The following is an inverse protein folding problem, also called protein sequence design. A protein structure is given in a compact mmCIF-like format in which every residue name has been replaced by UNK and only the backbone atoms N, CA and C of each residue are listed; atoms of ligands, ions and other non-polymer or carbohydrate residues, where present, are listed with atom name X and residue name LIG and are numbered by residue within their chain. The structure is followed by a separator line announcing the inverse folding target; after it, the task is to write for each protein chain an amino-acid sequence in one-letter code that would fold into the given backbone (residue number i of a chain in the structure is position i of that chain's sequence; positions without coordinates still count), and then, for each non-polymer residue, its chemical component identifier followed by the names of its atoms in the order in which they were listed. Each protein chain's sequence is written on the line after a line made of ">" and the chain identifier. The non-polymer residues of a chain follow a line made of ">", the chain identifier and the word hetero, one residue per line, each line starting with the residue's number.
data_IF_283502047716
#
_entry.id   IF_283502047716
#
_cell.length_a   1.000
_cell.length_b   1.000
_cell.length_c   1.000
_cell.angle_alpha   90.00
_cell.angle_beta   90.00
_cell.angle_gamma   90.00
#
_symmetry.space_group_name_H-M   'P 1'
#
loop_
_entity.id
_entity.type
_entity.pdbx_description
1 polymer ?
#
# COMPACT_ATOMS: atom_id res chain seq x y z
N UNK A 1 19.82 -34.81 -10.52
CA UNK A 1 18.97 -34.15 -9.54
C UNK A 1 17.91 -33.44 -10.01
N UNK A 2 16.94 -34.05 -10.61
CA UNK A 2 15.56 -33.21 -11.05
C UNK A 2 14.91 -32.69 -10.01
N UNK A 3 14.69 -31.31 -10.45
CA UNK A 3 13.76 -30.42 -9.62
C UNK A 3 12.50 -30.47 -10.16
N UNK A 4 11.80 -31.54 -9.39
CA UNK A 4 10.04 -31.15 -9.69
C UNK A 4 9.89 -30.11 -9.85
N UNK A 5 9.17 -29.83 -10.76
CA UNK A 5 8.24 -28.54 -11.28
C UNK A 5 7.16 -28.45 -10.48
N UNK A 6 6.44 -27.71 -8.81
CA UNK A 6 5.60 -27.47 -8.59
C UNK A 6 4.76 -26.85 -9.48
N UNK A 7 3.99 -27.91 -10.13
CA UNK A 7 2.32 -27.15 -10.78
C UNK A 7 1.90 -26.30 -10.13
N UNK A 8 2.23 -25.08 -10.33
CA UNK A 8 1.09 -24.22 -9.97
C UNK A 8 -0.12 -24.24 -10.29
N UNK A 9 -1.24 -24.51 -9.68
CA UNK A 9 -2.58 -24.92 -10.17
C UNK A 9 -2.97 -23.46 -11.38
N UNK A 10 -3.15 -23.63 -12.28
CA UNK A 10 -3.72 -22.72 -13.23
C UNK A 10 -5.06 -22.19 -12.20
N UNK A 11 -5.12 -20.40 -12.28
CA UNK A 11 -6.08 -19.99 -11.89
C UNK A 11 -7.20 -20.18 -13.57
N UNK A 12 -8.71 -20.30 -13.57
CA UNK A 12 -9.45 -20.07 -13.98
C UNK A 12 -9.98 -18.57 -14.71
N UNK A 13 -9.05 -17.80 -14.07
CA UNK A 13 -9.19 -16.37 -14.27
C UNK A 13 -8.15 -15.52 -14.68
N UNK A 14 -7.90 -15.05 -16.42
CA UNK A 14 -7.37 -14.71 -16.62
C UNK A 14 -7.67 -13.08 -16.81
N UNK A 15 -6.56 -12.62 -17.04
CA UNK A 15 -6.88 -10.71 -17.14
C UNK A 15 -5.50 -10.50 -18.27
N UNK A 16 -6.22 -10.04 -19.12
CA UNK A 16 -4.93 -9.40 -20.30
C UNK A 16 -4.88 -8.29 -20.21
N UNK A 17 -3.53 -8.09 -20.44
CA UNK A 17 -3.38 -6.71 -20.40
C UNK A 17 -2.16 -6.01 -21.15
N UNK A 18 -1.90 -4.98 -21.87
CA UNK A 18 -1.05 -4.47 -23.17
C UNK A 18 -0.41 -3.67 -22.25
N UNK A 19 0.13 -2.67 -20.87
CA UNK A 19 1.19 -2.46 -20.15
C UNK A 19 0.84 -2.70 -18.91
N UNK A 20 2.05 -2.82 -18.05
CA UNK A 20 1.97 -2.85 -16.33
C UNK A 20 1.62 -1.15 -16.15
N UNK A 21 1.15 -0.06 -17.17
CA UNK A 21 0.37 1.14 -16.71
C UNK A 21 -1.20 0.74 -16.77
N UNK A 22 -1.36 -0.22 -17.22
CA UNK A 22 -2.97 -0.40 -17.59
C UNK A 22 -3.80 -0.73 -16.29
N UNK A 23 -4.91 0.55 -16.36
CA UNK A 23 -5.58 0.28 -14.93
C UNK A 23 -7.10 -1.13 -15.60
N UNK A 24 -6.49 -2.25 -14.95
CA UNK A 24 -7.01 -3.59 -14.85
C UNK A 24 -8.47 -3.53 -14.00
N UNK A 25 -8.32 -2.47 -12.79
CA UNK A 25 -9.86 -1.95 -12.25
C UNK A 25 -10.68 -1.21 -12.24
N UNK A 26 -11.51 -1.00 -13.28
CA UNK A 26 -12.00 0.08 -14.15
C UNK A 26 -12.83 0.88 -12.91
N UNK A 27 -12.69 1.81 -12.74
CA UNK A 27 -13.63 3.29 -11.92
C UNK A 27 -14.57 3.89 -12.35
N UNK A 28 -15.61 3.75 -12.22
CA UNK A 28 -16.41 5.02 -12.71
C UNK A 28 -16.39 6.25 -12.62
N UNK A 29 -15.38 6.34 -11.89
CA UNK A 29 -15.02 7.70 -11.06
C UNK A 29 -13.80 7.97 -11.47
N UNK A 30 -13.08 7.64 -12.69
CA UNK A 30 -11.68 7.53 -12.93
C UNK A 30 -11.06 9.56 -13.20
N UNK A 31 -11.85 10.32 -13.96
CA UNK A 31 -12.02 11.83 -13.91
C UNK A 31 -12.52 12.44 -12.39
N UNK A 32 -13.15 12.34 -11.51
CA UNK A 32 -13.29 12.84 -10.67
C UNK A 32 -12.09 13.62 -9.84
N UNK A 33 -12.13 14.46 -9.70
CA UNK A 33 -11.18 16.15 -9.48
C UNK A 33 -11.56 16.72 -8.18
N UNK A 34 -10.73 16.61 -6.96
CA UNK A 34 -11.18 17.76 -5.96
C UNK A 34 -11.67 18.99 -6.28
N UNK A 35 -12.34 18.81 -5.32
CA UNK A 35 -12.80 20.83 -5.02
C UNK A 35 -11.63 21.32 -4.87
N UNK A 36 -11.42 22.93 -5.81
CA UNK A 36 -10.48 23.56 -5.38
C UNK A 36 -10.31 24.02 -3.52
N UNK A 37 -11.27 24.32 -2.56
CA UNK A 37 -11.45 24.35 -1.46
C UNK A 37 -10.89 23.04 -0.25
N UNK A 38 -10.41 22.20 -1.06
CA UNK A 38 -9.69 20.69 -0.53
C UNK A 38 -8.81 21.47 0.45
N UNK A 39 -8.98 20.86 1.74
CA UNK A 39 -8.38 20.92 2.70
C UNK A 39 -7.33 19.86 3.33
N UNK A 40 -5.99 19.39 2.48
CA UNK A 40 -5.30 18.72 3.24
C UNK A 40 -5.08 18.28 4.59
N UNK A 41 -4.89 19.68 5.28
CA UNK A 41 -4.65 19.17 6.34
C UNK A 41 -5.99 19.71 7.03
N UNK A 42 -6.71 19.40 8.20
CA UNK A 42 -8.35 19.71 8.69
C UNK A 42 -7.65 19.59 10.37
N UNK A 43 -7.44 20.55 10.37
CA UNK A 43 -7.04 21.26 12.18
C UNK A 43 -8.54 21.71 13.31
N UNK A 44 -9.57 21.39 12.51
CA UNK A 44 -10.66 21.86 13.74
C UNK A 44 -10.99 20.58 14.06
N UNK A 45 -11.17 20.44 15.91
CA UNK A 45 -11.02 19.74 17.01
C UNK A 45 -11.96 19.08 16.47
N UNK A 46 -13.54 19.09 16.11
CA UNK A 46 -14.58 18.20 16.16
C UNK A 46 -14.32 17.52 15.11
N UNK A 47 -13.63 17.92 13.93
CA UNK A 47 -13.26 16.43 12.56
C UNK A 47 -12.21 15.99 12.77
N UNK A 48 -10.94 16.06 14.06
CA UNK A 48 -10.28 15.03 14.31
C UNK A 48 -10.43 14.26 15.23
N UNK A 49 -11.61 15.01 16.33
CA UNK A 49 -12.20 13.39 17.51
C UNK A 49 -13.18 12.54 16.32
N UNK A 50 -13.97 13.23 15.56
CA UNK A 50 -15.09 12.24 14.47
C UNK A 50 -13.61 11.58 14.23
N UNK A 51 -12.74 12.24 13.29
CA UNK A 51 -12.03 11.41 12.64
C UNK A 51 -11.52 10.31 13.58
N UNK A 52 -10.85 10.34 14.47
CA UNK A 52 -10.22 9.26 15.58
C UNK A 52 -11.30 8.38 15.69
N UNK A 53 -12.91 8.65 16.06
CA UNK A 53 -13.77 7.24 16.09
C UNK A 53 -13.87 6.74 15.01
N UNK A 54 -14.03 7.23 13.74
CA UNK A 54 -14.07 6.67 12.25
C UNK A 54 -12.94 5.69 12.18
N UNK A 55 -11.74 6.09 12.42
CA UNK A 55 -10.72 5.26 12.16
C UNK A 55 -10.80 3.95 13.10
N UNK A 56 -10.72 3.95 14.68
CA UNK A 56 -11.04 2.93 15.45
C UNK A 56 -12.16 2.44 14.93
N UNK A 57 -12.94 2.51 14.66
CA UNK A 57 -14.09 1.31 14.02
C UNK A 57 -13.91 1.05 12.67
N UNK A 58 -12.84 1.65 11.84
CA UNK A 58 -12.74 0.78 10.70
C UNK A 58 -11.77 -0.47 10.81
N UNK A 59 -10.48 -0.19 12.32
CA UNK A 59 -9.63 -0.81 12.20
C UNK A 59 -10.39 -2.00 12.66
N UNK A 60 -11.14 -2.00 14.05
CA UNK A 60 -11.70 -3.02 14.53
C UNK A 60 -12.55 -3.80 13.37
N UNK A 61 -13.36 -3.44 12.67
CA UNK A 61 -14.16 -4.13 11.42
C UNK A 61 -13.25 -4.72 10.62
N UNK A 62 -11.82 -4.15 10.19
CA UNK A 62 -10.68 -4.75 9.53
C UNK A 62 -9.89 -6.12 10.38
N UNK A 63 -9.85 -5.53 11.42
CA UNK A 63 -9.30 -7.04 12.44
C UNK A 63 -10.24 -7.56 12.15
N UNK A 64 -11.54 -7.87 12.67
CA UNK A 64 -12.31 -8.97 12.57
C UNK A 64 -12.35 -9.38 11.08
N UNK A 65 -12.57 -8.61 9.78
CA UNK A 65 -12.53 -8.94 8.45
C UNK A 65 -11.45 -9.54 8.21
N UNK A 66 -10.42 -9.27 8.47
CA UNK A 66 -9.06 -9.91 8.24
C UNK A 66 -9.34 -11.12 8.46
N UNK A 67 -9.81 -11.55 10.19
CA UNK A 67 -8.84 -12.60 10.47
C UNK A 67 -10.34 -14.10 10.47
N UNK A 68 -11.61 -13.47 9.68
CA UNK A 68 -12.30 -14.13 9.48
C UNK A 68 -12.10 -14.49 8.20
N UNK A 69 -12.26 -13.57 6.93
CA UNK A 69 -12.50 -13.76 5.73
C UNK A 69 -11.22 -13.96 4.71
N UNK A 70 -10.04 -13.03 5.19
CA UNK A 70 -8.92 -13.03 4.33
C UNK A 70 -7.64 -13.99 5.20
N UNK A 71 -7.54 -14.65 6.45
CA UNK A 71 -6.70 -15.45 7.01
C UNK A 71 -4.87 -14.87 6.47
N UNK A 72 -5.17 -13.26 7.14
CA UNK A 72 -4.24 -12.55 6.62
C UNK A 72 -3.06 -12.65 8.02
N UNK A 73 -1.85 -13.07 7.79
CA UNK A 73 -0.47 -13.52 8.49
C UNK A 73 0.59 -12.19 8.43
N UNK A 74 1.16 -11.84 8.86
CA UNK A 74 2.45 -10.90 8.93
C UNK A 74 3.64 -11.69 9.11
N UNK A 75 4.74 -11.50 8.48
CA UNK A 75 5.62 -12.13 8.69
C UNK A 75 6.82 -10.50 9.19
N UNK A 76 7.65 -11.03 9.99
CA UNK A 76 8.71 -10.06 10.66
C UNK A 76 8.05 -8.61 10.93
N UNK A 77 6.18 -9.13 11.17
CA UNK A 77 6.29 -7.46 12.03
C UNK A 77 6.72 -6.13 13.13
N UNK A 78 7.56 -7.32 13.52
CA UNK A 78 8.26 -6.72 14.95
C UNK A 78 9.59 -5.58 14.26
N UNK A 79 9.82 -5.84 12.80
CA UNK A 79 10.64 -4.47 12.78
C UNK A 79 10.35 -3.33 13.06
N UNK A 80 9.05 -3.22 12.69
CA UNK A 80 8.34 -1.93 12.94
C UNK A 80 8.11 -1.06 14.14
N UNK A 81 8.52 -2.11 15.28
CA UNK A 81 8.36 -0.81 16.70
C UNK A 81 10.48 -0.43 16.61
N UNK A 82 10.88 -0.65 15.95
CA UNK A 82 12.25 0.22 15.77
C UNK A 82 12.22 1.66 15.76
N UNK A 83 11.01 1.83 14.54
CA UNK A 83 10.46 3.27 14.45
C UNK A 83 9.04 4.11 15.11
N UNK A 84 9.17 3.18 15.90
CA UNK A 84 7.74 3.07 17.02
C UNK A 84 7.84 5.06 17.29
N UNK A 85 8.64 5.65 17.62
CA UNK A 85 9.01 7.04 18.11
C UNK A 85 9.05 7.89 16.60
N UNK A 86 9.25 7.56 15.92
CA UNK A 86 9.51 8.11 14.23
C UNK A 86 8.09 8.33 13.43
N UNK A 87 8.12 9.11 12.35
CA UNK A 87 7.17 9.03 11.51
C UNK A 87 8.43 8.32 10.40
N UNK A 88 7.46 7.41 9.19
CA UNK A 88 8.41 6.84 8.46
C UNK A 88 7.57 6.15 6.98
N UNK A 89 8.14 6.28 5.99
CA UNK A 89 7.31 5.57 5.01
C UNK A 89 7.72 3.99 4.55
N UNK A 90 6.15 3.46 4.01
CA UNK A 90 5.91 2.07 4.16
C UNK A 90 5.44 2.20 2.32
N UNK A 91 6.62 1.46 1.51
CA UNK A 91 6.30 0.99 0.04
C UNK A 91 5.41 -0.33 -0.18
N UNK A 92 4.27 -0.38 -0.77
CA UNK A 92 3.65 -1.87 -0.62
C UNK A 92 3.61 -2.21 -2.40
N UNK A 93 3.38 -3.29 -2.65
CA UNK A 93 2.54 -3.41 -3.66
C UNK A 93 1.41 -3.62 -3.73
N UNK A 94 0.80 -3.47 -4.87
CA UNK A 94 -0.89 -2.80 -4.82
C UNK A 94 -1.50 -4.01 -5.68
N UNK A 95 -1.96 -4.88 -4.79
CA UNK A 95 -2.45 -6.15 -5.49
C UNK A 95 -3.94 -6.92 -4.48
N UNK A 96 -4.42 -5.62 -3.67
CA UNK A 96 -5.81 -5.89 -2.99
C UNK A 96 -6.58 -5.02 -3.18
N UNK A 97 -7.44 -4.93 -3.34
CA UNK A 97 -8.62 -4.15 -3.77
C UNK A 97 -9.24 -3.67 -2.65
N UNK A 98 -9.77 -4.19 -1.57
CA UNK A 98 -9.79 -3.36 -0.28
C UNK A 98 -8.96 -3.70 0.57
N UNK A 99 -8.16 -4.78 0.36
CA UNK A 99 -7.14 -4.87 1.63
C UNK A 99 -6.02 -4.07 1.45
N UNK A 100 -5.57 -3.17 0.45
CA UNK A 100 -4.61 -2.24 0.43
C UNK A 100 -5.02 -1.27 1.26
N UNK A 101 -5.98 -1.03 2.07
CA UNK A 101 -6.06 0.34 2.61
C UNK A 101 -6.39 0.02 4.09
N UNK A 102 -6.49 -1.30 4.17
CA UNK A 102 -6.17 -1.85 5.49
C UNK A 102 -5.24 -2.64 6.25
N UNK A 103 -4.64 -3.17 5.32
CA UNK A 103 -3.32 -4.21 5.38
C UNK A 103 -2.09 -3.11 6.02
N UNK A 104 -1.97 -2.22 5.65
CA UNK A 104 -0.59 -1.29 6.32
C UNK A 104 -1.72 -0.78 7.75
N UNK A 105 -2.69 -0.69 8.20
CA UNK A 105 -3.06 0.19 8.99
C UNK A 105 -3.22 -0.72 10.16
N UNK A 106 -3.58 -2.48 9.93
CA UNK A 106 -3.48 -3.38 10.99
C UNK A 106 -2.22 -3.72 11.16
N UNK A 107 -1.41 -3.85 9.92
CA UNK A 107 0.54 -3.77 10.31
C UNK A 107 1.08 -2.98 11.16
N UNK A 108 0.62 -1.51 11.50
CA UNK A 108 0.79 -0.55 12.21
C UNK A 108 0.10 -0.30 13.79
N UNK A 109 -0.69 -1.19 13.96
CA UNK A 109 -1.63 -0.98 15.06
C UNK A 109 -0.93 -0.12 16.32
N UNK A 110 -1.56 1.31 16.87
CA UNK A 110 -1.32 2.15 17.56
C UNK A 110 -0.71 3.26 17.38
N UNK A 111 -0.68 3.66 15.53
CA UNK A 111 -0.27 4.43 14.91
C UNK A 111 -1.57 4.45 14.17
N UNK A 112 -1.74 5.73 13.69
CA UNK A 112 -2.87 5.78 12.16
C UNK A 112 -1.65 5.92 11.34
N UNK A 113 -2.48 5.39 10.61
CA UNK A 113 -1.52 5.59 8.60
C UNK A 113 -2.29 6.42 7.85
N UNK A 114 -1.44 6.72 7.31
CA UNK A 114 -2.34 7.27 5.51
C UNK A 114 -1.63 7.08 4.83
N UNK A 115 -2.32 6.64 3.67
CA UNK A 115 -2.03 6.35 2.54
C UNK A 115 -2.36 7.16 0.93
N UNK A 116 -1.87 7.22 0.43
CA UNK A 116 -1.76 8.02 -0.69
C UNK A 116 -2.28 7.13 -1.78
N UNK A 117 -3.64 8.10 -2.12
CA UNK A 117 -4.59 7.46 -2.95
C UNK A 117 -4.87 8.14 -4.05
N UNK A 118 -5.57 7.23 -5.40
CA UNK A 118 -5.65 8.49 -6.27
C UNK A 118 -6.74 9.23 -6.13
N UNK A 119 -7.20 10.74 -6.98
CA UNK A 119 -8.33 11.14 -6.64
C UNK A 119 -9.40 11.00 -7.42
N UNK A 120 -9.68 9.75 -7.91
CA UNK A 120 -10.73 8.98 -8.14
C UNK A 120 -11.84 8.56 -7.32
N UNK A 121 -11.09 7.77 -6.11
CA UNK A 121 -11.51 7.21 -4.63
C UNK A 121 -11.99 7.92 -4.23
N UNK A 122 -12.22 9.83 -4.37
CA UNK A 122 -12.95 10.39 -3.44
C UNK A 122 -14.10 10.97 -3.96
N UNK A 123 -14.61 10.45 -5.44
CA UNK A 123 -15.34 10.20 -6.33
C UNK A 123 -16.74 8.85 -5.46
N UNK A 124 -16.29 8.19 -4.72
CA UNK A 124 -16.68 7.02 -4.42
C UNK A 124 -18.23 7.44 -3.41
N UNK A 125 -19.47 7.27 -3.93
CA UNK A 125 -20.54 7.37 -3.24
C UNK A 125 -20.61 6.97 -1.73
N UNK A 126 -20.30 7.81 -0.59
CA UNK A 126 -20.34 7.41 0.92
C UNK A 126 -18.64 7.70 1.07
N UNK A 127 -18.06 6.23 0.71
CA UNK A 127 -16.62 6.35 0.65
C UNK A 127 -15.95 7.45 0.77
N UNK A 128 -16.16 8.32 -0.38
CA UNK A 128 -15.28 9.51 -0.97
C UNK A 128 -15.51 10.31 0.61
N UNK A 129 -16.32 10.54 0.72
CA UNK A 129 -16.48 11.36 2.37
C UNK A 129 -15.97 10.72 3.19
N UNK A 130 -15.54 9.58 3.77
CA UNK A 130 -15.18 9.20 4.93
C UNK A 130 -13.15 9.14 4.63
N UNK A 131 -13.08 8.86 3.31
CA UNK A 131 -11.13 8.95 3.10
C UNK A 131 -10.69 9.97 4.04
N UNK A 132 -10.82 11.18 4.13
CA UNK A 132 -9.77 12.02 4.83
C UNK A 132 -9.71 11.58 6.42
N UNK A 133 -11.22 10.84 6.79
CA UNK A 133 -11.42 10.33 8.22
C UNK A 133 -10.53 9.15 8.29
N UNK A 134 -10.32 8.78 7.40
CA UNK A 134 -9.85 7.19 7.08
C UNK A 134 -8.06 7.51 6.89
N UNK A 135 -7.45 8.48 6.70
CA UNK A 135 -6.08 8.74 6.60
C UNK A 135 -6.04 8.97 4.80
N UNK A 136 -6.79 8.36 4.27
CA UNK A 136 -6.34 8.99 2.72
C UNK A 136 -5.89 10.32 2.32
N UNK A 137 -4.30 10.62 2.07
CA UNK A 137 -4.02 11.28 1.37
C UNK A 137 -4.21 11.65 -0.24
N UNK A 138 -4.61 12.37 -0.68
CA UNK A 138 -5.22 12.26 -2.23
C UNK A 138 -3.44 12.69 -3.12
N UNK A 139 -3.51 12.58 -4.52
CA UNK A 139 -2.25 12.81 -5.50
C UNK A 139 -2.82 13.97 -5.70
N UNK A 140 -1.86 14.43 -6.08
CA UNK A 140 -2.04 16.11 -6.35
C UNK A 140 -2.24 15.97 -7.92
N UNK A 141 -2.81 16.46 -8.42
CA UNK A 141 -3.62 17.12 -9.76
C UNK A 141 -2.37 18.42 -10.35
N UNK A 142 -2.53 18.98 -9.55
CA UNK A 142 -1.61 20.51 -10.01
C UNK A 142 -0.37 20.58 -9.12
N UNK A 143 0.66 21.69 -9.66
CA UNK A 143 1.53 21.95 -8.96
C UNK A 143 0.86 22.82 -7.63
N UNK A 144 0.31 23.70 -7.87
CA UNK A 144 -0.63 24.15 -6.58
C UNK A 144 -1.65 23.39 -5.48
N UNK A 145 -1.98 22.08 -5.60
CA UNK A 145 -2.05 20.97 -5.03
C UNK A 145 -0.73 19.89 -4.58
N UNK A 146 0.24 20.43 -5.25
CA UNK A 146 1.71 19.82 -4.70
C UNK A 146 2.04 20.35 -3.76
N UNK A 147 2.08 21.85 -3.12
CA UNK A 147 2.13 22.60 -2.01
C UNK A 147 1.34 22.13 -0.78
N UNK A 148 0.03 22.04 -1.25
CA UNK A 148 -0.64 21.32 -0.26
C UNK A 148 -0.27 19.86 0.42
N UNK A 149 -0.08 18.98 -0.63
CA UNK A 149 0.01 17.78 -0.34
C UNK A 149 1.71 17.45 0.26
N UNK A 150 2.54 17.97 -0.08
CA UNK A 150 4.19 18.17 0.49
C UNK A 150 3.61 18.55 1.87
N UNK A 151 2.49 19.50 2.12
CA UNK A 151 2.77 20.17 3.62
C UNK A 151 2.20 18.76 4.22
N UNK A 152 0.90 18.32 3.54
CA UNK A 152 0.45 17.56 4.77
C UNK A 152 1.04 16.20 4.57
N UNK A 153 1.72 15.05 4.10
CA UNK A 153 2.69 14.11 4.29
C UNK A 153 3.97 14.61 5.01
N UNK A 154 4.06 15.49 5.04
CA UNK A 154 5.32 16.62 5.79
C UNK A 154 5.20 16.64 7.57
N UNK A 155 4.08 17.06 7.50
CA UNK A 155 3.28 17.25 8.71
C UNK A 155 2.84 15.74 9.61
N UNK A 156 2.29 14.49 8.57
CA UNK A 156 2.12 13.40 9.15
C UNK A 156 3.30 12.78 9.30
N UNK A 157 4.79 12.98 8.79
CA UNK A 157 5.90 12.30 9.06
C UNK A 157 6.78 13.08 10.18
N UNK A 158 6.14 14.26 10.36
CA UNK A 158 6.63 14.97 11.86
C UNK A 158 6.18 14.28 13.07
N UNK A 159 5.07 14.27 12.51
CA UNK A 159 3.52 14.08 13.88
C UNK A 159 3.86 12.15 13.98
N UNK A 160 5.08 11.69 13.48
CA UNK A 160 5.44 10.18 13.70
C UNK A 160 4.30 9.31 13.35
N UNK A 161 3.56 9.71 12.41
CA UNK A 161 3.08 8.55 11.82
C UNK A 161 3.24 8.40 10.58
N UNK A 162 3.09 6.82 9.84
CA UNK A 162 3.27 5.81 8.43
C UNK A 162 2.80 6.65 7.31
N UNK A 163 3.52 7.16 6.21
CA UNK A 163 2.64 7.24 4.91
C UNK A 163 2.91 6.58 4.25
N UNK A 164 2.23 5.07 3.48
CA UNK A 164 2.04 4.66 2.99
C UNK A 164 1.67 5.12 1.16
N UNK A 165 2.47 4.59 0.62
CA UNK A 165 3.28 4.50 -0.96
C UNK A 165 2.90 3.31 -1.63
N UNK A 166 1.79 3.34 -2.58
CA UNK A 166 1.68 1.91 -3.74
C UNK A 166 2.29 2.71 -4.59
N UNK A 167 3.92 2.30 -5.17
CA UNK A 167 4.44 2.48 -6.31
C UNK A 167 3.98 2.16 -7.69
N UNK A 168 3.30 1.21 -7.59
CA UNK A 168 2.68 0.50 -8.75
C UNK A 168 1.54 1.01 -9.79
N UNK A 169 0.92 2.37 -8.63
CA UNK A 169 -0.40 3.36 -9.33
C UNK A 169 -1.21 2.42 -8.87
N UNK A 170 -1.32 1.39 -9.66
CA UNK A 170 -2.80 0.93 -10.62
C UNK A 170 -2.94 -0.72 -9.59
N UNK A 171 -3.97 -1.05 -8.92
CA UNK A 171 -4.09 -1.92 -8.27
C UNK A 171 -4.56 -3.27 -9.15
N UNK A 172 -3.61 -4.15 -9.31
CA UNK A 172 -3.87 -5.94 -9.96
C UNK A 172 -3.75 -6.37 -9.45
N UNK A 173 -5.44 -7.40 -8.84
CA UNK A 173 -5.64 -7.97 -8.08
C UNK A 173 -5.13 -9.61 -8.30
N UNK A 174 -4.53 -9.83 -6.98
CA UNK A 174 -3.92 -11.20 -6.91
C UNK A 174 -2.73 -11.29 -7.44
N UNK A 175 -2.38 -10.12 -8.19
CA UNK A 175 -0.72 -10.13 -8.87
C UNK A 175 -0.09 -11.13 -7.92
N UNK A 176 1.12 -11.82 -8.40
CA UNK A 176 2.17 -12.39 -7.52
C UNK A 176 3.37 -12.11 -8.21
N UNK A 177 3.57 -10.90 -8.87
CA UNK A 177 4.64 -10.12 -9.71
C UNK A 177 4.92 -8.91 -9.36
N UNK A 178 6.04 -8.20 -9.41
CA UNK A 178 6.35 -6.37 -9.15
C UNK A 178 6.28 -6.04 -10.47
N UNK A 179 5.47 -5.45 -10.93
CA UNK A 179 5.24 -4.35 -11.90
C UNK A 179 6.40 -3.24 -11.60
N UNK A 180 7.06 -2.55 -13.06
CA UNK A 180 7.78 -1.98 -12.76
C UNK A 180 7.34 -0.63 -12.13
N UNK A 181 7.57 0.21 -11.84
CA UNK A 181 7.48 1.20 -11.07
C UNK A 181 8.62 2.57 -11.01
N UNK A 182 7.99 4.05 -11.10
CA UNK A 182 9.06 5.15 -10.92
C UNK A 182 9.51 5.33 -9.92
N UNK A 183 10.78 5.83 -10.01
CA UNK A 183 11.34 6.09 -8.64
C UNK A 183 10.98 7.47 -8.20
N UNK A 184 10.04 8.65 -8.76
CA UNK A 184 9.62 9.67 -8.44
C UNK A 184 9.41 9.61 -6.68
N UNK A 185 8.42 9.13 -6.26
CA UNK A 185 8.27 8.95 -4.76
C UNK A 185 8.90 8.72 -3.63
N UNK A 186 10.55 8.45 -4.22
CA UNK A 186 11.34 7.50 -3.18
C UNK A 186 12.20 9.04 -3.08
N UNK A 187 11.97 10.39 -2.92
CA UNK A 187 12.36 11.62 -3.18
C UNK A 187 11.79 12.07 -1.92
N UNK A 188 10.57 11.42 -1.69
CA UNK A 188 10.06 12.09 -0.17
C UNK A 188 10.98 11.68 1.05
N UNK A 189 11.06 10.18 0.98
CA UNK A 189 12.09 9.86 2.22
C UNK A 189 13.16 9.91 2.47
N UNK A 190 14.13 10.67 0.84
CA UNK A 190 15.07 10.58 1.32
C UNK A 190 15.59 12.86 1.44
N UNK A 191 14.48 13.70 1.06
CA UNK A 191 14.25 15.09 1.24
C UNK A 191 14.02 14.55 3.01
N UNK A 192 13.14 13.95 3.54
CA UNK A 192 12.89 14.33 5.14
C UNK A 192 13.89 13.44 6.08
N UNK A 193 14.85 12.61 5.50
CA UNK A 193 15.63 11.67 5.82
C UNK A 193 14.71 10.66 6.49
N UNK A 194 13.67 10.13 6.29
CA UNK A 194 13.02 9.46 6.62
C UNK A 194 13.08 7.81 6.48
N UNK A 195 12.87 7.13 7.46
CA UNK A 195 13.20 5.67 7.20
C UNK A 195 11.98 5.28 6.55
N UNK A 196 12.37 4.16 5.37
CA UNK A 196 11.46 3.49 4.81
C UNK A 196 11.29 1.86 5.05
N UNK A 197 9.79 1.35 4.92
CA UNK A 197 9.63 -0.06 5.44
C UNK A 197 9.16 -0.74 4.07
N UNK A 198 9.60 -2.15 3.80
CA UNK A 198 8.78 -2.53 2.93
C UNK A 198 7.47 -3.18 3.10
N UNK A 199 6.48 -3.02 2.39
CA UNK A 199 5.46 -4.41 2.88
C UNK A 199 5.21 -4.79 1.98
N UNK A 200 5.18 -6.15 1.36
CA UNK A 200 5.13 -7.35 0.19
C UNK A 200 4.33 -8.40 0.77
N UNK A 201 2.84 -7.63 -0.18
CA UNK A 201 1.58 -8.75 -0.15
C UNK A 201 1.99 -10.09 -1.01
N UNK A 202 1.69 -11.62 -0.19
CA UNK A 202 2.10 -12.41 -1.29
C UNK A 202 0.59 -13.57 -1.34
N UNK A 203 0.57 -14.72 -1.81
CA UNK A 203 -0.45 -14.88 -1.88
C UNK A 203 0.10 -17.24 -1.45
N UNK A 204 -0.90 -17.49 -0.68
CA UNK A 204 -0.69 -19.21 -0.41
C UNK A 204 -1.85 -19.72 -0.44
N UNK A 205 -1.79 -21.11 -0.77
CA UNK A 205 -2.55 -21.87 -0.69
C UNK A 205 -3.39 -21.77 0.46
N UNK A 206 -4.72 -21.16 1.17
CA UNK A 206 -5.38 -20.99 2.57
C UNK A 206 -6.12 -23.12 3.12
N UNK A 207 -5.92 -23.49 3.75
CA UNK A 207 -6.58 -24.41 4.21
C UNK A 207 -7.59 -24.39 5.60
N UNK A 208 -8.32 -24.68 5.42
CA UNK A 208 -9.44 -24.17 7.00
C UNK A 208 -10.04 -25.97 7.01
N UNK A 209 -9.54 -26.24 8.53
CA UNK A 209 -10.29 -27.56 8.71
C UNK A 209 -9.47 -28.96 7.84
N UNK A 210 -8.19 -28.76 7.10
CA UNK A 210 -7.78 -29.47 6.31
C UNK A 210 -8.30 -29.66 4.76
N UNK A 211 -9.09 -28.53 4.32
CA UNK A 211 -9.65 -28.48 3.14
C UNK A 211 -9.35 -27.11 2.51
N UNK A 212 -8.71 -27.28 1.20
CA UNK A 212 -8.29 -25.96 0.81
C UNK A 212 -9.42 -25.19 0.28
N UNK A 213 -9.14 -23.29 0.38
CA UNK A 213 -10.24 -22.60 0.70
C UNK A 213 -10.00 -22.16 -1.17
N UNK A 214 -11.25 -21.93 -1.91
CA UNK A 214 -11.37 -21.13 -2.92
C UNK A 214 -10.17 -19.48 -3.26
N UNK A 215 -10.48 -19.46 -1.60
CA UNK A 215 -9.51 -17.80 -2.03
C UNK A 215 -7.57 -17.99 -1.31
N UNK A 216 -7.07 -17.56 -1.62
CA UNK A 216 -5.83 -17.64 -1.14
C UNK A 216 -5.62 -17.40 0.12
N UNK A 217 -4.92 -17.40 1.02
CA UNK A 217 -4.14 -16.84 2.11
C UNK A 217 -3.16 -15.71 1.52
N UNK A 218 -3.44 -15.04 2.57
CA UNK A 218 -2.36 -13.66 2.66
C UNK A 218 -1.25 -13.55 3.76
N UNK A 219 0.20 -13.30 2.84
CA UNK A 219 0.73 -13.25 3.75
C UNK A 219 1.58 -12.22 3.48
N UNK A 220 1.81 -11.39 4.25
CA UNK A 220 2.40 -9.66 4.75
C UNK A 220 3.44 -9.88 5.60
N UNK A 221 4.72 -9.63 4.31
CA UNK A 221 6.43 -9.82 4.46
C UNK A 221 6.50 -8.11 5.35
N UNK A 222 6.99 -7.50 6.01
CA UNK A 222 7.58 -6.49 6.24
C UNK A 222 8.86 -6.57 6.52
N UNK A 223 9.68 -5.77 6.18
CA UNK A 223 11.01 -5.72 5.35
C UNK A 223 11.47 -3.97 5.83
N UNK A 224 12.67 -3.82 6.33
CA UNK A 224 13.54 -2.70 6.97
C UNK A 224 13.41 -2.80 8.59
N UNK A 225 13.66 -1.25 8.60
CA UNK A 225 13.98 -0.14 8.12
C UNK A 225 15.29 0.06 7.48
N UNK A 226 15.25 0.72 5.87
CA UNK A 226 16.18 1.26 5.57
C UNK A 226 16.30 2.65 5.77
N UNK A 227 17.43 3.44 6.54
CA UNK A 227 17.49 4.61 6.03
C UNK A 227 18.15 5.29 4.82
N UNK A 228 17.36 6.76 4.64
CA UNK A 228 18.73 7.43 4.27
C UNK A 228 20.04 8.14 4.63
N UNK A 229 21.19 7.43 3.72
CA UNK A 229 23.03 8.08 3.59
C UNK A 229 22.83 9.46 3.85
N UNK A 230 23.29 9.42 5.31
CA UNK A 230 23.70 11.27 5.15
C UNK A 230 24.98 11.68 4.66
N UNK A 231 25.40 10.54 3.41
CA UNK A 231 26.78 11.12 2.84
C UNK A 231 26.13 11.56 1.54
N UNK A 232 25.25 10.82 1.24
CA UNK A 232 24.42 10.85 -0.05
C UNK A 232 23.65 12.09 -0.18
N UNK A 233 23.47 12.70 -1.73
CA UNK A 233 22.77 13.47 -2.07
C UNK A 233 21.47 13.31 -1.75
N UNK A 234 20.16 13.85 -1.82
CA UNK A 234 18.75 13.54 -2.06
C UNK A 234 18.51 12.51 -3.67
N UNK A 235 19.14 12.76 -4.48
CA UNK A 235 19.04 12.24 -5.74
C UNK A 235 19.66 10.80 -5.55
N UNK A 236 20.62 11.04 -5.15
CA UNK A 236 21.79 9.20 -4.81
C UNK A 236 20.52 8.47 -3.60
N UNK A 237 20.11 9.21 -2.67
CA UNK A 237 19.44 8.34 -1.74
C UNK A 237 18.04 8.07 -2.48
N UNK A 238 17.58 8.90 -3.31
CA UNK A 238 15.86 8.44 -4.02
C UNK A 238 16.58 6.97 -5.27
N UNK A 239 17.47 7.08 -5.55
CA UNK A 239 18.12 6.10 -5.98
C UNK A 239 18.40 4.44 -5.46
N UNK A 240 19.18 5.12 -4.42
CA UNK A 240 19.30 3.81 -2.99
C UNK A 240 18.04 3.57 -2.32
N UNK A 241 17.17 4.29 -2.00
CA UNK A 241 15.93 3.40 -1.87
C UNK A 241 15.34 2.56 -2.39
N UNK A 242 15.13 3.58 -3.87
CA UNK A 242 13.59 2.53 -5.00
C UNK A 242 14.39 1.40 -5.31
N UNK A 243 16.21 1.18 -5.47
CA UNK A 243 16.37 -0.36 -5.61
C UNK A 243 16.52 -1.71 -4.11
N UNK A 244 16.80 -0.89 -2.92
CA UNK A 244 16.34 -1.57 -1.83
C UNK A 244 15.01 -1.91 -1.64
N UNK A 245 13.62 -1.17 -2.37
CA UNK A 245 12.38 -0.84 -1.81
C UNK A 245 12.28 -2.37 -3.37
N UNK A 246 12.58 -1.87 -4.20
CA UNK A 246 12.53 -2.98 -5.55
C UNK A 246 12.53 -4.27 -5.68
N UNK A 247 14.17 -4.51 -5.13
CA UNK A 247 14.42 -5.85 -5.00
C UNK A 247 14.00 -6.34 -3.54
N UNK A 248 13.76 -5.75 -2.58
CA UNK A 248 13.22 -6.47 -1.29
C UNK A 248 11.94 -7.02 -1.93
N UNK A 249 10.83 -6.40 -2.67
CA UNK A 249 9.99 -6.70 -3.16
C UNK A 249 9.91 -7.91 -3.97
N UNK A 250 10.81 -7.55 -5.05
CA UNK A 250 11.16 -8.91 -6.01
C UNK A 250 11.37 -10.32 -5.18
N UNK A 251 12.57 -10.18 -4.24
CA UNK A 251 12.46 -11.51 -3.11
C UNK A 251 11.60 -12.03 -2.60
N UNK A 252 10.84 -11.01 -2.16
CA UNK A 252 9.27 -11.51 -1.66
C UNK A 252 8.32 -12.00 -1.93
N UNK A 253 7.94 -11.55 -3.28
CA UNK A 253 6.88 -11.81 -4.29
C UNK A 253 7.40 -13.47 -4.65
N UNK A 254 8.52 -13.59 -4.71
CA UNK A 254 8.61 -15.35 -4.79
C UNK A 254 7.73 -16.68 -3.87
N UNK A 255 7.33 -15.51 -2.45
CA UNK A 255 7.37 -16.51 -1.88
C UNK A 255 5.32 -16.70 -1.73
N UNK A 256 5.25 -16.47 -2.95
CA UNK A 256 3.89 -17.04 -3.16
C UNK A 256 3.56 -17.76 -4.29
N UNK A 257 2.82 -18.97 -3.49
CA UNK A 257 2.71 -20.23 -4.03
C UNK A 257 1.70 -20.74 -4.81
N UNK A 258 0.56 -19.32 -4.75
CA UNK A 258 -0.57 -19.74 -4.86
C UNK A 258 -0.81 -18.81 -6.39
N UNK A 259 -1.33 -18.86 -7.17
CA UNK A 259 -1.74 -18.26 -8.40
C UNK A 259 -2.95 -17.65 -8.59
N UNK A 260 -3.70 -17.40 -7.91
CA UNK A 260 -4.98 -16.76 -7.84
C UNK A 260 -6.28 -16.19 -9.19
N UNK A 261 -5.35 -15.43 -9.85
CA UNK A 261 -5.58 -14.91 -11.04
C UNK A 261 -4.43 -14.71 -12.48
N UNK A 262 -4.43 -15.36 -13.00
CA UNK A 262 -3.00 -15.32 -14.67
C UNK A 262 -3.12 -13.98 -14.99
N UNK A 263 -1.75 -13.42 -15.05
CA UNK A 263 -2.01 -12.06 -15.76
C UNK A 263 -1.11 -12.68 -17.27
N UNK A 264 -1.75 -11.79 -18.38
CA UNK A 264 -1.15 -12.41 -19.69
C UNK A 264 -1.40 -11.12 -20.66
N UNK A 265 -0.04 -10.82 -21.09
CA UNK A 265 0.37 -9.58 -22.27
C UNK A 265 -0.41 -9.81 -23.52
N UNK A 266 -1.28 -8.82 -23.68
CA UNK A 266 -1.58 -9.33 -25.40
C UNK A 266 -0.90 -9.33 -25.96
N UNK A 267 -1.34 -9.96 -27.21
CA UNK A 267 0.24 -10.46 -28.31
C UNK A 267 -1.03 -9.16 -29.63
#
# INVERSE_FOLDING_TARGET
>A
MIMSGMKKDASDKVIYYSSYKDDVVKSSNQDYKLKSDYKWINDNIFHRLLSCIIYVIAIVAGLIGCKLFFGICYKNKKVLKECRHKGYFIYANHTQPVGDVVIPALGCIGKRVYVIVSQANYGIPVIGKLLPMLGALPVPASISEYKSFAAAYKKRIANKHPVVIYPEAHVWPYCTYIRSFEKTSFRFPAELKAPVYVMTTTYTRRRILGVVTKRPGINVYVDGPYYPDAKLSVKENQQMLYDKVYETMILRSKNSDCEYIHYELRQ
#
